data_IF_825161527212
#
_entry.id   IF_825161527212
#
_cell.length_a   1.000
_cell.length_b   1.000
_cell.length_c   1.000
_cell.angle_alpha   90.00
_cell.angle_beta   90.00
_cell.angle_gamma   90.00
#
_symmetry.space_group_name_H-M   'P 1'
#
loop_
_entity.id
_entity.type
_entity.pdbx_description
1 polymer ?
#
# COMPACT_ATOMS: atom_id res chain seq x y z
N UNK A 1 7.02 -16.01 -33.11
CA UNK A 1 5.91 -15.68 -32.10
C UNK A 1 4.98 -15.20 -33.15
N UNK A 2 3.67 -16.22 -33.08
CA UNK A 2 2.39 -15.85 -33.79
C UNK A 2 1.47 -16.30 -33.28
N UNK A 3 0.33 -14.60 -32.50
CA UNK A 3 -0.75 -15.04 -32.65
C UNK A 3 -2.05 -15.58 -33.73
N UNK A 4 -2.28 -16.77 -33.20
CA UNK A 4 -3.50 -17.75 -33.88
C UNK A 4 -4.62 -16.73 -34.14
N UNK A 5 -4.40 -15.73 -35.51
CA UNK A 5 -5.56 -15.64 -35.18
C UNK A 5 -7.16 -15.93 -35.77
N UNK A 6 -7.76 -16.23 -35.11
CA UNK A 6 -8.85 -17.13 -34.92
C UNK A 6 -9.88 -16.59 -35.80
N UNK A 7 -10.23 -17.11 -37.31
CA UNK A 7 -11.06 -16.23 -38.32
C UNK A 7 -13.15 -16.98 -37.80
N UNK A 8 -13.69 -15.84 -37.57
CA UNK A 8 -15.55 -16.02 -37.26
C UNK A 8 -15.76 -15.64 -38.94
N UNK A 9 -16.61 -15.98 -39.21
CA UNK A 9 -17.10 -15.91 -40.45
C UNK A 9 -17.87 -14.21 -40.80
N UNK A 10 -16.68 -13.39 -40.96
CA UNK A 10 -17.17 -12.00 -41.35
C UNK A 10 -17.41 -11.87 -42.68
N UNK A 11 -18.20 -10.62 -42.90
CA UNK A 11 -18.72 -10.18 -44.23
C UNK A 11 -17.35 -9.89 -44.71
N UNK A 12 -17.27 -9.19 -46.03
CA UNK A 12 -16.45 -9.15 -46.75
C UNK A 12 -15.46 -7.85 -46.36
N UNK A 13 -17.12 -6.62 -46.45
CA UNK A 13 -17.01 -5.84 -45.64
C UNK A 13 -16.08 -5.46 -44.56
N UNK A 14 -16.35 -6.43 -43.37
CA UNK A 14 -15.80 -6.55 -41.87
C UNK A 14 -14.36 -7.03 -42.10
N UNK A 15 -14.18 -7.65 -42.78
CA UNK A 15 -13.01 -8.17 -43.20
C UNK A 15 -12.52 -7.13 -43.30
N UNK A 16 -12.27 -6.35 -44.35
CA UNK A 16 -11.91 -5.10 -44.53
C UNK A 16 -11.73 -4.20 -43.77
N UNK A 17 -12.04 -3.82 -42.99
CA UNK A 17 -12.48 -2.73 -41.76
C UNK A 17 -11.19 -3.35 -40.69
N UNK A 18 -11.72 -4.46 -40.09
CA UNK A 18 -10.81 -5.13 -39.59
C UNK A 18 -8.80 -5.13 -39.92
N UNK A 19 -8.90 -5.22 -41.41
CA UNK A 19 -8.03 -5.53 -41.93
C UNK A 19 -7.18 -3.80 -41.68
N UNK A 20 -7.96 -2.93 -41.97
CA UNK A 20 -7.70 -1.48 -42.01
C UNK A 20 -7.35 -0.82 -40.77
N UNK A 21 -8.09 -1.64 -39.65
CA UNK A 21 -7.72 -0.78 -38.19
C UNK A 21 -6.32 -1.44 -37.70
N UNK A 22 -6.15 -2.64 -37.91
CA UNK A 22 -5.14 -2.88 -37.49
C UNK A 22 -3.51 -2.66 -38.30
N UNK A 23 -3.52 -1.66 -39.36
CA UNK A 23 -2.63 -1.21 -40.16
C UNK A 23 -2.76 0.00 -39.61
N UNK A 24 -3.67 0.89 -39.10
CA UNK A 24 -3.71 1.94 -38.46
C UNK A 24 -2.02 2.69 -38.00
N UNK A 25 -2.05 3.72 -38.41
CA UNK A 25 -0.73 4.21 -37.38
C UNK A 25 -1.01 5.34 -36.45
N UNK A 26 -1.16 4.86 -35.05
CA UNK A 26 -1.80 5.43 -34.09
C UNK A 26 -0.77 6.35 -33.01
N UNK A 27 -1.53 7.13 -32.57
CA UNK A 27 -0.37 7.84 -31.61
C UNK A 27 -1.49 7.12 -30.25
N UNK A 28 -1.42 7.27 -29.09
CA UNK A 28 -2.05 7.47 -27.84
C UNK A 28 -1.91 8.92 -27.52
N UNK A 29 -2.86 9.85 -27.42
CA UNK A 29 -3.57 10.83 -26.77
C UNK A 29 -3.27 11.00 -25.14
N UNK A 30 -4.06 10.01 -24.69
CA UNK A 30 -4.59 9.47 -23.39
C UNK A 30 -4.94 8.60 -22.79
N UNK A 31 -4.42 8.23 -21.97
CA UNK A 31 -4.41 6.88 -21.01
C UNK A 31 -5.75 6.61 -19.88
N UNK A 32 -6.71 6.04 -19.82
CA UNK A 32 -7.25 5.87 -18.82
C UNK A 32 -6.53 5.21 -17.35
N UNK A 33 -7.02 5.15 -16.39
CA UNK A 33 -6.84 4.19 -15.24
C UNK A 33 -7.96 3.56 -15.12
N UNK A 34 -7.96 2.28 -14.66
CA UNK A 34 -8.37 1.11 -14.93
C UNK A 34 -7.82 0.49 -13.75
N UNK A 35 -7.35 0.61 -12.73
CA UNK A 35 -6.17 -0.05 -12.07
C UNK A 35 -7.17 -0.95 -10.87
N UNK A 36 -8.39 -0.66 -10.67
CA UNK A 36 -8.96 -1.12 -9.43
C UNK A 36 -10.04 -2.06 -10.38
N UNK A 37 -10.39 -2.92 -9.96
CA UNK A 37 -11.41 -4.10 -9.98
C UNK A 37 -13.01 -3.47 -9.72
N UNK A 38 -14.07 -4.02 -10.59
CA UNK A 38 -15.18 -3.66 -10.38
C UNK A 38 -16.21 -4.77 -10.12
N UNK A 39 -16.86 -4.56 -8.82
CA UNK A 39 -17.69 -5.62 -8.11
C UNK A 39 -18.75 -5.66 -9.11
N UNK A 40 -18.48 -7.76 -8.60
CA UNK A 40 -19.59 -8.63 -9.61
C UNK A 40 -19.43 -8.39 -11.02
N UNK A 41 -18.49 -7.49 -11.75
CA UNK A 41 -18.67 -7.22 -13.28
C UNK A 41 -18.13 -8.71 -14.07
N UNK A 42 -18.82 -8.64 -15.12
CA UNK A 42 -18.49 -10.30 -15.80
C UNK A 42 -16.92 -10.20 -16.46
N UNK A 43 -16.80 -8.77 -16.92
CA UNK A 43 -15.02 -8.43 -17.39
C UNK A 43 -14.80 -7.17 -16.79
N UNK A 44 -13.20 -7.34 -16.53
CA UNK A 44 -12.44 -6.07 -16.10
C UNK A 44 -11.77 -5.51 -17.11
N UNK A 45 -11.04 -4.57 -17.56
CA UNK A 45 -10.40 -3.24 -18.27
C UNK A 45 -9.35 -3.89 -17.42
N UNK A 46 -8.84 -4.16 -18.25
CA UNK A 46 -6.87 -3.98 -17.93
C UNK A 46 -6.49 -2.82 -18.66
N UNK A 47 -6.89 -2.31 -20.07
CA UNK A 47 -6.13 -0.83 -20.83
C UNK A 47 -7.23 -0.31 -21.19
N UNK A 48 -7.04 0.98 -21.50
CA UNK A 48 -7.89 2.16 -22.28
C UNK A 48 -7.16 3.46 -22.66
N UNK A 49 -7.46 3.66 -23.55
CA UNK A 49 -6.86 4.60 -24.37
C UNK A 49 -7.70 5.45 -25.41
N UNK A 50 -7.45 6.81 -25.30
CA UNK A 50 -8.12 7.71 -26.58
C UNK A 50 -6.67 8.06 -27.37
N UNK A 51 -6.84 7.35 -28.56
CA UNK A 51 -5.70 7.61 -29.45
C UNK A 51 -5.89 8.13 -31.20
N UNK A 52 -5.20 8.68 -31.74
CA UNK A 52 -5.56 9.80 -32.71
C UNK A 52 -4.63 8.83 -33.79
N UNK A 53 -5.52 8.36 -34.88
CA UNK A 53 -5.18 8.25 -36.62
C UNK A 53 -3.91 9.62 -36.96
N UNK A 54 -2.77 9.14 -37.05
CA UNK A 54 -1.47 10.08 -37.81
C UNK A 54 -1.88 10.39 -39.28
N UNK A 55 -2.23 9.79 -40.01
CA UNK A 55 -2.61 10.00 -41.60
C UNK A 55 -3.77 10.98 -41.65
N UNK A 56 -5.28 10.11 -40.63
CA UNK A 56 -6.63 11.25 -40.85
C UNK A 56 -6.84 12.15 -40.20
N UNK A 57 -5.88 12.32 -38.62
CA UNK A 57 -6.69 13.15 -37.81
C UNK A 57 -7.73 12.77 -36.69
N UNK A 58 -8.23 11.45 -37.00
CA UNK A 58 -9.03 11.35 -36.30
C UNK A 58 -9.04 9.75 -35.29
N UNK A 59 -10.01 10.25 -34.28
CA UNK A 59 -10.02 10.65 -32.80
C UNK A 59 -10.51 9.21 -32.65
N UNK A 60 -9.98 7.81 -31.84
CA UNK A 60 -10.63 6.90 -31.42
C UNK A 60 -10.52 6.83 -30.00
N UNK A 61 -11.16 5.97 -29.26
CA UNK A 61 -11.51 5.61 -27.85
C UNK A 61 -11.05 3.46 -27.96
N UNK A 62 -10.22 2.84 -27.15
CA UNK A 62 -9.88 1.46 -27.36
C UNK A 62 -9.61 1.15 -25.99
N UNK A 63 -10.13 -0.27 -25.76
CA UNK A 63 -10.53 -1.04 -24.58
C UNK A 63 -9.47 -2.16 -24.62
N UNK A 64 -8.83 -2.97 -23.59
CA UNK A 64 -8.37 -4.11 -23.48
C UNK A 64 -9.42 -4.49 -22.12
N UNK A 65 -10.06 -5.68 -22.48
CA UNK A 65 -11.00 -6.12 -21.24
C UNK A 65 -10.83 -7.93 -21.55
N UNK A 66 -10.63 -8.10 -20.32
CA UNK A 66 -10.14 -9.77 -19.75
C UNK A 66 -11.82 -10.34 -18.93
N UNK A 67 -12.24 -11.07 -19.40
CA UNK A 67 -13.31 -11.40 -19.42
C UNK A 67 -13.33 -12.17 -17.80
N UNK A 68 -13.91 -11.70 -16.75
CA UNK A 68 -13.67 -12.67 -15.63
C UNK A 68 -14.86 -13.16 -14.95
N UNK A 69 -16.26 -13.58 -15.84
CA UNK A 69 -16.95 -13.96 -16.01
C UNK A 69 -16.71 -15.90 -15.73
N UNK A 70 -17.52 -16.49 -14.89
CA UNK A 70 -17.64 -17.83 -15.17
C UNK A 70 -17.67 -18.46 -16.02
N UNK A 71 -19.13 -18.02 -16.55
CA UNK A 71 -19.12 -18.25 -17.84
C UNK A 71 -18.97 -17.44 -19.03
N UNK A 72 -18.81 -18.16 -20.26
CA UNK A 72 -18.34 -17.73 -21.59
C UNK A 72 -19.28 -16.76 -21.94
N UNK A 73 -18.94 -15.58 -22.54
CA UNK A 73 -19.40 -14.23 -22.97
C UNK A 73 -19.58 -14.71 -24.82
N UNK A 74 -20.87 -14.25 -24.83
CA UNK A 74 -21.07 -14.17 -26.72
C UNK A 74 -20.66 -12.78 -27.17
N UNK A 75 -21.42 -12.09 -26.28
CA UNK A 75 -21.05 -10.24 -26.47
C UNK A 75 -21.43 -9.67 -25.22
N UNK A 76 -20.49 -8.32 -25.66
CA UNK A 76 -20.64 -7.26 -24.38
C UNK A 76 -21.04 -6.38 -25.01
N UNK A 77 -22.03 -5.57 -24.35
CA UNK A 77 -22.56 -4.17 -24.50
C UNK A 77 -21.97 -3.21 -23.73
N UNK A 78 -21.11 -2.24 -23.86
CA UNK A 78 -20.60 -1.14 -23.19
C UNK A 78 -21.38 0.26 -24.31
N UNK A 79 -21.40 1.67 -23.06
CA UNK A 79 -21.51 2.56 -24.03
C UNK A 79 -20.79 3.84 -22.47
N UNK A 80 -20.29 4.85 -23.94
CA UNK A 80 -19.47 5.69 -23.77
C UNK A 80 -20.11 6.96 -23.48
N UNK A 81 -20.01 7.64 -22.28
CA UNK A 81 -21.09 8.71 -22.05
C UNK A 81 -19.83 9.86 -22.49
N UNK A 82 -19.61 11.16 -22.97
CA UNK A 82 -19.18 11.72 -23.78
C UNK A 82 -19.53 13.39 -22.89
N UNK A 83 -18.80 14.23 -21.91
CA UNK A 83 -18.93 14.84 -21.20
C UNK A 83 -17.85 16.39 -21.64
N UNK A 84 -19.02 17.72 -21.50
CA UNK A 84 -18.24 18.52 -21.87
C UNK A 84 -17.66 19.50 -20.76
N UNK A 85 -18.33 20.89 -20.34
CA UNK A 85 -18.09 21.44 -18.79
C UNK A 85 -19.00 20.64 -18.26
N UNK A 86 -20.28 20.31 -19.05
CA UNK A 86 -21.40 20.34 -17.90
C UNK A 86 -21.58 18.83 -17.40
N UNK A 87 -22.28 18.42 -16.31
CA UNK A 87 -21.80 17.31 -15.70
C UNK A 87 -23.59 16.28 -16.35
N UNK A 88 -23.88 16.78 -17.51
CA UNK A 88 -24.51 15.86 -18.36
C UNK A 88 -24.09 15.50 -19.76
N UNK A 89 -23.95 14.26 -20.08
CA UNK A 89 -23.41 13.90 -21.26
C UNK A 89 -24.33 14.54 -22.73
N UNK A 90 -23.45 15.15 -23.05
CA UNK A 90 -24.01 15.43 -24.38
C UNK A 90 -24.05 14.40 -25.90
N UNK A 91 -22.95 13.03 -25.64
CA UNK A 91 -22.79 12.28 -26.21
C UNK A 91 -23.14 10.94 -25.69
N UNK A 92 -23.85 9.85 -26.23
CA UNK A 92 -23.87 8.14 -25.79
C UNK A 92 -23.38 7.71 -26.86
N UNK A 93 -22.36 6.70 -26.63
CA UNK A 93 -21.78 6.09 -28.13
C UNK A 93 -22.02 4.62 -27.22
N UNK A 94 -23.18 3.46 -27.80
CA UNK A 94 -23.09 2.08 -27.31
C UNK A 94 -22.12 1.49 -28.45
N UNK A 95 -21.14 0.52 -28.09
CA UNK A 95 -20.94 -0.34 -28.94
C UNK A 95 -21.13 -1.59 -28.13
N UNK A 96 -21.04 -2.92 -29.03
CA UNK A 96 -21.32 -4.12 -28.74
C UNK A 96 -19.73 -4.76 -29.08
N UNK A 97 -19.32 -5.52 -28.41
CA UNK A 97 -18.04 -6.24 -28.31
C UNK A 97 -18.89 -7.68 -28.74
N UNK A 98 -18.76 -8.18 -30.22
CA UNK A 98 -19.61 -9.91 -30.31
C UNK A 98 -18.74 -9.73 -31.87
N UNK A 99 -18.40 -11.86 -31.99
CA UNK A 99 -17.90 -12.05 -33.16
C UNK A 99 -18.45 -12.16 -34.44
N UNK A 100 -19.85 -11.47 -34.11
CA UNK A 100 -20.43 -11.54 -35.62
C UNK A 100 -20.75 -10.30 -35.79
N UNK A 101 -20.40 -9.15 -34.93
CA UNK A 101 -19.88 -7.88 -35.54
C UNK A 101 -18.56 -7.68 -36.33
N UNK A 102 -17.95 -8.57 -35.80
CA UNK A 102 -16.34 -8.34 -36.15
C UNK A 102 -15.55 -7.10 -35.15
N UNK A 103 -16.35 -7.02 -34.11
CA UNK A 103 -15.54 -5.89 -32.85
C UNK A 103 -14.96 -6.52 -31.78
N UNK A 104 -14.40 -7.75 -31.62
CA UNK A 104 -13.97 -8.73 -31.01
C UNK A 104 -12.30 -7.86 -30.58
N UNK A 105 -12.24 -7.30 -31.75
CA UNK A 105 -10.39 -6.77 -32.07
C UNK A 105 -9.28 -8.09 -31.71
N UNK A 106 -8.10 -7.80 -31.20
CA UNK A 106 -7.35 -8.90 -30.90
C UNK A 106 -7.81 -9.36 -29.46
N UNK A 107 -7.42 -11.32 -29.65
CA UNK A 107 -8.03 -11.59 -28.55
C UNK A 107 -6.57 -12.38 -27.88
N UNK A 108 -6.28 -12.70 -26.78
CA UNK A 108 -5.32 -13.29 -26.49
C UNK A 108 -5.54 -14.21 -24.80
N UNK A 109 -5.41 -15.13 -24.29
CA UNK A 109 -5.39 -15.80 -23.10
C UNK A 109 -5.85 -17.28 -22.90
N UNK A 110 -5.80 -18.13 -23.90
CA UNK A 110 -6.27 -19.59 -23.94
C UNK A 110 -5.17 -19.95 -24.70
N UNK A 111 -4.45 -21.05 -24.20
CA UNK A 111 -3.33 -22.11 -25.31
C UNK A 111 -4.14 -22.97 -26.10
N UNK A 112 -3.37 -22.96 -27.78
CA UNK A 112 -3.75 -23.38 -28.73
C UNK A 112 -4.56 -24.33 -28.79
N UNK A 113 -5.96 -24.16 -29.17
CA UNK A 113 -7.17 -25.33 -29.57
C UNK A 113 -6.26 -25.86 -30.79
N UNK A 114 -6.14 -26.82 -30.48
CA UNK A 114 -5.93 -27.77 -31.76
C UNK A 114 -6.95 -27.06 -32.66
N UNK A 115 -6.29 -26.93 -34.10
CA UNK A 115 -6.89 -26.88 -35.34
C UNK A 115 -8.59 -28.08 -35.23
N UNK A 116 -9.49 -27.85 -34.79
CA UNK A 116 -10.52 -28.78 -34.77
C UNK A 116 -11.80 -27.57 -35.59
N UNK A 117 -13.07 -29.09 -35.84
CA UNK A 117 -13.51 -28.38 -36.89
C UNK A 117 -14.68 -27.42 -35.89
N UNK A 118 -15.11 -26.18 -36.80
CA UNK A 118 -15.66 -24.99 -36.24
C UNK A 118 -16.89 -25.31 -35.54
N UNK A 119 -17.35 -24.80 -34.11
CA UNK A 119 -18.61 -25.05 -33.34
C UNK A 119 -19.04 -23.91 -33.04
N UNK A 120 -19.57 -22.91 -34.16
CA UNK A 120 -20.35 -21.82 -33.70
C UNK A 120 -21.27 -21.69 -32.28
N UNK A 121 -21.44 -20.81 -31.18
CA UNK A 121 -20.96 -19.12 -31.33
C UNK A 121 -19.47 -19.39 -30.89
N UNK A 122 -18.86 -18.44 -31.74
CA UNK A 122 -17.44 -18.17 -30.72
C UNK A 122 -17.92 -17.63 -29.59
N UNK A 123 -17.27 -17.79 -28.56
CA UNK A 123 -17.17 -17.31 -26.77
C UNK A 123 -16.13 -16.82 -26.78
N UNK A 124 -16.34 -15.83 -25.52
CA UNK A 124 -15.25 -15.18 -24.76
C UNK A 124 -15.11 -15.73 -23.65
N UNK A 125 -14.13 -17.06 -23.67
CA UNK A 125 -13.73 -17.60 -22.12
C UNK A 125 -13.08 -17.04 -21.08
N UNK A 126 -13.48 -17.42 -19.53
CA UNK A 126 -12.85 -17.00 -18.58
C UNK A 126 -11.43 -16.96 -18.95
N UNK A 127 -10.83 -15.48 -18.33
CA UNK A 127 -8.84 -15.75 -18.31
C UNK A 127 -8.97 -15.14 -20.20
N UNK A 128 -9.65 -14.86 -21.07
CA UNK A 128 -8.98 -14.16 -22.08
C UNK A 128 -9.43 -12.78 -22.26
N UNK A 129 -8.45 -12.33 -22.68
CA UNK A 129 -8.57 -10.59 -22.94
C UNK A 129 -8.99 -10.68 -24.29
N UNK A 130 -9.48 -9.30 -24.74
CA UNK A 130 -10.65 -9.20 -26.20
C UNK A 130 -10.27 -7.18 -25.95
N UNK A 131 -10.82 -7.24 -27.08
CA UNK A 131 -10.76 -5.46 -27.48
C UNK A 131 -10.11 -4.92 -28.32
N UNK A 132 -8.30 -4.85 -27.74
CA UNK A 132 -7.41 -4.36 -28.26
C UNK A 132 -7.12 -4.20 -29.67
N UNK A 133 -7.25 -3.06 -30.15
CA UNK A 133 -7.41 -2.49 -31.62
C UNK A 133 -8.81 -2.86 -32.42
N UNK A 134 -9.51 -2.65 -31.30
CA UNK A 134 -10.95 -2.33 -31.87
C UNK A 134 -11.28 -0.93 -31.50
N UNK A 135 -11.33 0.07 -32.84
CA UNK A 135 -11.17 1.13 -32.41
C UNK A 135 -13.18 1.49 -32.61
N UNK A 136 -12.91 2.83 -31.25
CA UNK A 136 -14.37 3.47 -31.38
C UNK A 136 -14.40 4.57 -31.59
N UNK A 137 -15.17 5.06 -32.85
CA UNK A 137 -14.74 6.26 -33.47
C UNK A 137 -15.44 7.45 -32.42
N UNK A 138 -14.81 8.21 -32.08
CA UNK A 138 -14.74 9.52 -31.66
C UNK A 138 -15.73 10.66 -32.09
N UNK A 139 -16.39 11.41 -32.04
CA UNK A 139 -17.22 12.55 -32.45
C UNK A 139 -15.77 13.47 -32.74
N UNK A 140 -15.58 14.35 -33.88
CA UNK A 140 -14.71 15.65 -33.61
C UNK A 140 -15.07 16.65 -32.97
N UNK A 141 -16.03 16.83 -32.20
CA UNK A 141 -16.57 17.86 -31.12
C UNK A 141 -15.56 17.10 -29.65
N UNK A 142 -15.11 18.28 -28.96
CA UNK A 142 -14.41 17.96 -28.07
C UNK A 142 -14.98 17.42 -26.67
N UNK A 143 -14.60 16.61 -26.34
CA UNK A 143 -15.01 15.89 -24.61
C UNK A 143 -13.88 16.52 -23.79
N UNK A 144 -14.06 16.97 -22.45
CA UNK A 144 -13.04 17.10 -21.27
C UNK A 144 -13.52 15.78 -20.66
N UNK A 145 -14.41 15.11 -20.65
CA UNK A 145 -14.70 14.00 -19.58
C UNK A 145 -15.14 12.90 -20.64
N UNK A 146 -14.72 11.84 -20.22
CA UNK A 146 -15.26 10.44 -20.45
C UNK A 146 -15.54 9.47 -19.63
N UNK A 147 -16.81 8.40 -19.62
CA UNK A 147 -17.38 8.11 -18.36
C UNK A 147 -17.53 6.43 -19.29
N UNK A 148 -17.24 5.68 -18.89
CA UNK A 148 -17.55 4.24 -19.58
C UNK A 148 -18.46 3.41 -18.52
N UNK A 149 -19.75 2.99 -19.15
CA UNK A 149 -20.63 2.20 -18.76
C UNK A 149 -21.07 1.03 -19.05
N UNK A 150 -20.51 -0.14 -18.42
CA UNK A 150 -20.83 -1.99 -19.20
C UNK A 150 -22.71 -2.21 -18.95
N UNK A 151 -23.09 -1.93 -20.33
CA UNK A 151 -24.69 -1.56 -20.57
C UNK A 151 -25.33 -3.26 -20.42
N UNK A 152 -24.99 -4.31 -20.94
CA UNK A 152 -25.27 -5.62 -20.81
C UNK A 152 -24.42 -6.29 -21.28
N UNK A 153 -24.56 -8.26 -20.78
CA UNK A 153 -23.75 -8.98 -21.08
C UNK A 153 -24.12 -10.38 -21.82
N UNK A 154 -24.03 -10.58 -23.19
CA UNK A 154 -24.68 -12.14 -23.44
C UNK A 154 -24.24 -13.43 -23.09
N UNK A 155 -24.41 -14.10 -22.17
CA UNK A 155 -23.85 -15.28 -22.10
C UNK A 155 -23.34 -16.32 -23.53
N UNK A 156 -22.94 -17.58 -22.96
CA UNK A 156 -23.04 -18.80 -24.08
C UNK A 156 -24.20 -19.31 -23.79
N UNK A 157 -25.28 -19.57 -23.15
CA UNK A 157 -26.73 -20.06 -22.74
C UNK A 157 -27.85 -18.85 -23.60
N UNK A 158 -27.10 -18.05 -24.14
CA UNK A 158 -28.19 -17.22 -24.84
C UNK A 158 -28.53 -16.02 -23.95
N UNK A 159 -28.97 -15.99 -22.54
CA UNK A 159 -28.76 -14.97 -21.47
C UNK A 159 -28.57 -14.18 -21.49
N UNK A 160 -29.22 -12.84 -21.68
CA UNK A 160 -28.90 -11.31 -21.12
C UNK A 160 -29.00 -11.11 -19.89
N UNK A 161 -27.76 -10.49 -19.44
CA UNK A 161 -27.60 -9.68 -18.19
C UNK A 161 -27.63 -7.80 -18.40
N UNK A 162 -28.44 -7.27 -17.59
CA UNK A 162 -28.11 -5.89 -17.56
C UNK A 162 -27.68 -5.77 -16.47
N UNK A 163 -26.18 -5.02 -16.72
CA UNK A 163 -24.81 -4.80 -15.53
C UNK A 163 -25.25 -3.28 -15.34
N UNK A 164 -25.71 -2.10 -15.80
CA UNK A 164 -25.55 -1.03 -15.23
C UNK A 164 -25.02 -0.20 -14.98
N UNK A 165 -23.36 -0.84 -14.64
CA UNK A 165 -21.98 -0.44 -14.35
C UNK A 165 -21.61 0.77 -14.62
N UNK A 166 -21.24 2.12 -13.77
CA UNK A 166 -20.19 2.78 -14.26
C UNK A 166 -18.81 2.06 -13.72
N UNK A 167 -17.89 1.97 -15.03
CA UNK A 167 -16.78 2.07 -14.47
C UNK A 167 -15.88 2.82 -14.61
N UNK A 168 -15.62 3.52 -13.05
CA UNK A 168 -14.96 4.65 -12.77
C UNK A 168 -14.09 4.12 -11.15
N UNK A 169 -12.41 3.73 -11.03
CA UNK A 169 -12.04 3.28 -9.89
C UNK A 169 -10.75 3.41 -10.41
N UNK A 170 -9.73 4.09 -9.77
CA UNK A 170 -8.66 3.50 -9.57
C UNK A 170 -8.21 3.09 -8.59
N UNK A 171 -7.59 1.75 -8.34
CA UNK A 171 -7.15 1.06 -7.07
C UNK A 171 -5.90 1.79 -6.08
N UNK A 172 -6.47 1.71 -5.11
CA UNK A 172 -5.84 2.67 -4.03
C UNK A 172 -3.97 2.22 -4.25
N UNK A 173 -3.34 3.13 -4.41
CA UNK A 173 -1.89 2.98 -4.73
C UNK A 173 -1.64 3.14 -3.20
N UNK A 174 -0.39 2.54 -2.99
CA UNK A 174 0.49 2.73 -1.81
C UNK A 174 1.68 3.32 -1.84
N UNK A 175 1.79 4.06 -2.87
CA UNK A 175 2.48 5.42 -3.01
C UNK A 175 1.33 6.52 -2.37
N UNK A 176 0.50 6.41 -2.68
CA UNK A 176 -0.82 7.61 -1.85
C UNK A 176 -1.20 7.23 -0.69
N UNK A 177 -0.59 6.39 0.04
CA UNK A 177 -1.32 5.94 1.48
C UNK A 177 -0.10 6.50 2.57
N UNK A 178 -0.90 6.84 3.63
CA UNK A 178 0.18 7.58 4.69
C UNK A 178 1.74 6.85 5.23
N UNK A 179 2.46 7.66 5.45
CA UNK A 179 3.00 6.13 6.23
C UNK A 179 3.21 5.18 7.33
N UNK A 180 1.47 5.60 8.07
CA UNK A 180 1.85 4.36 8.73
C UNK A 180 1.02 3.40 8.04
N UNK A 181 0.30 3.54 7.04
CA UNK A 181 -0.73 2.46 6.18
C UNK A 181 0.93 1.89 5.76
N UNK A 182 1.72 2.27 4.77
CA UNK A 182 3.25 1.86 3.79
C UNK A 182 4.00 0.73 4.97
N UNK A 183 4.04 1.39 6.67
CA UNK A 183 4.60 0.58 7.26
C UNK A 183 3.85 -0.89 7.54
N UNK A 184 2.19 -0.65 8.10
CA UNK A 184 1.61 -1.62 8.25
C UNK A 184 1.56 -2.51 7.26
N UNK A 185 1.75 -2.42 5.85
CA UNK A 185 1.56 -3.28 4.70
C UNK A 185 3.07 -3.62 4.87
N UNK A 186 4.15 -3.36 5.38
CA UNK A 186 5.42 -3.69 5.20
C UNK A 186 6.04 -4.58 6.05
N UNK A 187 4.96 -4.19 7.42
CA UNK A 187 4.98 -5.17 8.76
C UNK A 187 4.35 -6.31 8.48
N UNK A 188 3.06 -6.41 7.38
CA UNK A 188 2.23 -7.79 7.48
C UNK A 188 2.75 -8.20 6.16
N UNK A 189 3.66 -8.13 5.37
CA UNK A 189 4.12 -8.74 4.00
C UNK A 189 4.55 -9.45 4.23
N UNK A 190 4.54 -11.26 4.05
CA UNK A 190 5.25 -12.14 4.15
C UNK A 190 5.96 -12.49 2.83
N UNK A 191 5.73 -12.08 1.55
CA UNK A 191 6.25 -12.30 0.50
C UNK A 191 7.21 -11.37 -0.43
N UNK A 192 8.11 -11.74 0.33
CA UNK A 192 9.33 -11.05 0.65
C UNK A 192 10.18 -11.19 -1.02
N UNK A 193 10.52 -12.48 -1.52
CA UNK A 193 11.08 -12.54 -2.81
C UNK A 193 10.20 -11.69 -3.85
N UNK A 194 8.35 -12.06 -3.80
CA UNK A 194 7.82 -11.28 -5.07
C UNK A 194 8.32 -10.51 -4.79
N UNK A 195 8.26 -9.62 -3.80
CA UNK A 195 8.72 -7.91 -3.58
C UNK A 195 9.58 -8.04 -4.09
N UNK A 196 10.96 -8.48 -4.43
CA UNK A 196 12.13 -8.03 -5.19
C UNK A 196 11.46 -8.02 -7.05
N UNK A 197 11.25 -9.36 -7.14
CA UNK A 197 10.26 -9.42 -8.78
C UNK A 197 9.11 -8.23 -8.84
N UNK A 198 8.39 -8.41 -8.39
CA UNK A 198 7.11 -7.55 -8.79
C UNK A 198 6.58 -6.89 -6.91
N UNK A 199 7.35 -5.29 -7.25
CA UNK A 199 6.75 -4.26 -6.01
C UNK A 199 5.34 -4.56 -6.01
N UNK A 200 5.21 -4.41 -5.06
CA UNK A 200 3.63 -3.77 -4.24
C UNK A 200 3.17 -2.62 -4.89
N UNK A 201 2.19 -2.01 -5.89
CA UNK A 201 1.74 -0.97 -6.15
C UNK A 201 0.40 -0.32 -5.53
N UNK A 202 -0.78 -1.54 -5.73
CA UNK A 202 -1.65 -1.44 -5.04
C UNK A 202 -1.86 -1.66 -4.16
N UNK A 203 -2.97 -1.03 -3.02
CA UNK A 203 -3.81 -2.44 -1.86
C UNK A 203 -5.03 -3.20 -2.81
N UNK A 204 -4.61 -4.27 -2.31
CA UNK A 204 -5.18 -5.90 -2.75
C UNK A 204 -7.18 -5.32 -2.67
N UNK A 205 -7.87 -5.35 -3.79
CA UNK A 205 -9.14 -5.65 -3.61
C UNK A 205 -10.05 -6.71 -4.57
N UNK A 206 -11.07 -6.38 -4.10
CA UNK A 206 -12.10 -7.88 -4.22
C UNK A 206 -13.16 -7.41 -4.84
N UNK A 207 -13.19 -8.16 -6.58
CA UNK A 207 -14.62 -7.50 -6.84
C UNK A 207 -15.85 -8.81 -7.54
N UNK A 208 -15.44 -9.72 -6.19
CA UNK A 208 -16.82 -10.86 -6.53
C UNK A 208 -16.11 -11.97 -7.66
N UNK A 209 -16.35 -11.45 -9.10
CA UNK A 209 -15.73 -12.47 -9.99
C UNK A 209 -14.30 -12.25 -10.51
N UNK A 210 -13.13 -11.23 -9.65
CA UNK A 210 -11.74 -11.17 -10.01
C UNK A 210 -11.82 -10.84 -8.82
N UNK A 211 -9.95 -10.25 -8.67
CA UNK A 211 -9.48 -9.76 -7.79
C UNK A 211 -7.86 -9.06 -8.43
N UNK A 212 -7.60 -8.22 -7.96
CA UNK A 212 -6.50 -7.26 -7.81
C UNK A 212 -5.85 -7.77 -6.73
N UNK A 213 -4.58 -8.29 -7.28
CA UNK A 213 -2.96 -8.46 -6.53
C UNK A 213 -2.14 -7.11 -6.50
N UNK A 214 -1.52 -6.85 -5.54
CA UNK A 214 -1.10 -6.12 -4.49
C UNK A 214 0.18 -5.41 -5.86
N UNK A 215 0.35 -6.27 -6.97
CA UNK A 215 1.35 -5.82 -8.33
C UNK A 215 0.91 -5.24 -9.37
N UNK A 216 -0.68 -5.16 -9.12
CA UNK A 216 -1.63 -4.67 -9.83
C UNK A 216 -1.95 -5.61 -10.79
N UNK A 217 -1.60 -6.68 -10.75
CA UNK A 217 -2.32 -7.77 -11.69
C UNK A 217 -3.64 -7.92 -11.84
N UNK A 218 -4.76 -8.02 -12.41
CA UNK A 218 -6.19 -8.58 -12.09
C UNK A 218 -6.19 -10.20 -12.38
N UNK A 219 -6.98 -10.93 -11.67
CA UNK A 219 -6.69 -12.69 -11.48
C UNK A 219 -8.74 -12.94 -11.68
N UNK A 220 -8.54 -14.03 -11.97
CA UNK A 220 -9.94 -14.68 -11.79
C UNK A 220 -10.42 -14.96 -10.34
N UNK A 221 -11.55 -14.45 -10.08
CA UNK A 221 -11.97 -15.10 -8.80
C UNK A 221 -11.56 -16.77 -8.69
N UNK A 222 -11.29 -17.53 -9.75
CA UNK A 222 -10.95 -18.95 -9.41
C UNK A 222 -9.35 -19.22 -9.10
N UNK A 223 -8.39 -18.11 -9.54
CA UNK A 223 -6.77 -18.46 -9.19
C UNK A 223 -6.53 -17.92 -7.96
N UNK A 224 -6.40 -19.14 -6.77
CA UNK A 224 -6.06 -19.13 -5.86
C UNK A 224 -4.47 -17.92 -5.48
N UNK A 225 -3.55 -17.90 -6.50
CA UNK A 225 -2.53 -17.18 -6.85
C UNK A 225 -2.61 -16.28 -8.12
N UNK A 226 -1.84 -14.99 -7.47
CA UNK A 226 -1.80 -14.26 -8.88
C UNK A 226 -0.84 -14.97 -10.08
N UNK A 227 -1.50 -14.84 -11.07
CA UNK A 227 -0.95 -15.12 -12.22
C UNK A 227 0.54 -14.67 -12.54
N UNK A 228 0.72 -13.57 -12.18
CA UNK A 228 1.75 -12.56 -12.24
C UNK A 228 2.92 -12.75 -11.31
N UNK A 229 2.49 -12.70 -10.21
CA UNK A 229 3.61 -12.74 -8.99
C UNK A 229 3.73 -13.69 -7.77
N UNK A 230 2.46 -14.76 -8.56
CA UNK A 230 2.39 -15.91 -7.59
C UNK A 230 1.96 -15.97 -6.20
N UNK A 231 1.88 -14.19 -5.47
CA UNK A 231 0.79 -14.60 -4.40
C UNK A 231 -0.24 -15.02 -4.26
N UNK A 232 -0.72 -15.44 -2.69
CA UNK A 232 -1.44 -16.46 -2.44
C UNK A 232 -2.63 -15.58 -2.43
N UNK A 233 -3.83 -15.57 -2.95
CA UNK A 233 -5.03 -14.55 -2.66
C UNK A 233 -5.84 -14.49 -1.67
N UNK A 234 -5.93 -15.34 -0.84
CA UNK A 234 -6.57 -15.35 0.21
C UNK A 234 -6.09 -15.22 1.12
N UNK A 235 -4.85 -14.91 1.29
CA UNK A 235 -3.74 -14.35 1.94
C UNK A 235 -3.70 -13.03 1.99
N UNK A 236 -3.29 -12.45 0.65
CA UNK A 236 -3.21 -11.22 0.33
C UNK A 236 -4.92 -10.35 0.83
N UNK A 237 -5.63 -10.88 0.44
CA UNK A 237 -7.21 -10.37 0.79
C UNK A 237 -7.27 -10.36 1.97
N UNK A 238 -6.82 -11.60 2.95
CA UNK A 238 -7.00 -11.06 4.52
C UNK A 238 -6.19 -10.54 5.08
N UNK A 239 -4.88 -10.16 4.88
CA UNK A 239 -4.20 -9.65 5.80
C UNK A 239 -3.78 -8.30 4.86
N UNK A 240 -3.91 -8.30 3.61
CA UNK A 240 -3.39 -6.79 3.15
C UNK A 240 -4.60 -5.99 2.73
N UNK A 241 -5.84 -6.48 2.83
CA UNK A 241 -6.88 -5.21 2.55
C UNK A 241 -6.90 -4.15 2.88
N UNK A 242 -7.17 -3.33 2.82
CA UNK A 242 -7.96 -2.13 3.48
C UNK A 242 -8.00 -2.04 5.10
N UNK A 243 -9.17 -2.66 5.87
CA UNK A 243 -9.26 -3.14 7.13
C UNK A 243 -8.43 -3.41 7.74
N UNK A 244 -7.93 -4.60 7.17
CA UNK A 244 -6.17 -5.16 7.90
C UNK A 244 -5.57 -4.27 7.97
N UNK A 245 -4.89 -3.65 7.09
CA UNK A 245 -3.87 -2.87 7.07
C UNK A 245 -4.47 -1.47 8.07
N UNK A 246 -5.71 -0.88 8.15
CA UNK A 246 -6.39 0.25 8.75
C UNK A 246 -6.23 -0.36 10.35
N UNK A 247 -6.30 -1.57 10.54
CA UNK A 247 -6.21 -2.00 12.31
C UNK A 247 -4.71 -2.17 12.40
N UNK A 248 -4.16 -2.45 11.55
CA UNK A 248 -2.18 -2.64 11.86
C UNK A 248 -1.88 -1.20 12.36
N UNK A 249 -2.30 0.10 10.89
CA UNK A 249 -2.34 1.31 11.28
C UNK A 249 -2.09 1.68 12.61
N UNK A 250 -3.65 1.67 13.43
CA UNK A 250 -3.90 2.42 14.76
C UNK A 250 -3.19 1.35 15.42
N UNK A 251 -2.92 0.46 15.14
CA UNK A 251 -1.47 -0.35 16.45
C UNK A 251 -0.11 0.22 16.28
N UNK A 252 0.24 0.60 14.98
CA UNK A 252 1.64 1.61 15.01
C UNK A 252 1.59 3.12 15.86
N UNK A 253 0.58 3.48 15.46
CA UNK A 253 -0.09 4.74 15.85
C UNK A 253 -0.02 4.75 17.25
N UNK A 254 -0.32 3.71 18.31
CA UNK A 254 -0.63 3.34 19.48
C UNK A 254 0.87 3.13 20.14
N UNK A 255 1.04 2.54 19.45
CA UNK A 255 2.69 2.14 20.01
C UNK A 255 3.89 3.41 19.98
N UNK A 256 3.65 4.01 19.02
CA UNK A 256 4.90 5.00 18.76
C UNK A 256 4.16 5.65 19.60
N UNK A 257 2.88 6.26 19.76
CA UNK A 257 2.33 7.33 21.03
C UNK A 257 2.47 7.11 22.21
N UNK A 258 2.70 5.34 22.44
CA UNK A 258 3.18 4.92 23.99
C UNK A 258 4.74 4.88 24.37
N UNK A 259 5.51 4.73 22.97
CA UNK A 259 7.10 4.90 23.25
C UNK A 259 7.32 6.39 23.54
N UNK A 260 6.47 7.38 22.72
CA UNK A 260 6.73 9.02 23.14
C UNK A 260 5.88 9.48 24.71
N UNK A 261 4.92 8.92 25.42
CA UNK A 261 4.66 9.08 26.08
C UNK A 261 5.71 7.88 27.40
N UNK A 262 5.85 6.77 27.00
CA UNK A 262 6.92 6.63 27.91
C UNK A 262 7.91 7.54 27.96
N UNK A 263 8.92 8.03 27.17
CA UNK A 263 9.82 8.62 27.02
C UNK A 263 9.52 10.46 27.53
N UNK A 264 8.53 10.81 27.70
CA UNK A 264 8.22 12.16 28.29
C UNK A 264 7.93 11.74 29.52
N UNK A 265 7.15 10.77 30.06
CA UNK A 265 7.43 10.35 31.49
C UNK A 265 8.43 10.27 32.16
N UNK A 266 9.71 9.90 31.04
CA UNK A 266 10.77 9.63 31.66
C UNK A 266 11.47 11.10 31.55
N UNK A 267 11.90 11.73 30.66
CA UNK A 267 12.03 13.16 31.29
C UNK A 267 11.34 14.13 31.95
N UNK A 268 9.98 13.69 32.19
CA UNK A 268 9.29 14.33 33.44
C UNK A 268 10.04 14.03 34.62
N UNK A 269 10.49 12.86 34.76
CA UNK A 269 11.17 12.19 36.06
C UNK A 269 11.97 12.73 36.21
N UNK A 270 12.92 13.68 35.32
CA UNK A 270 14.19 13.95 35.39
C UNK A 270 14.13 15.45 35.21
N UNK A 271 12.85 16.00 35.65
CA UNK A 271 12.58 17.80 35.67
C UNK A 271 12.09 17.35 36.93
N UNK A 272 12.99 17.34 37.74
CA UNK A 272 12.82 18.22 39.16
C UNK A 272 12.31 19.52 38.98
N UNK A 273 11.25 20.29 39.51
CA UNK A 273 10.74 21.33 39.70
C UNK A 273 12.27 22.45 40.25
N UNK A 274 12.26 23.55 39.88
CA UNK A 274 13.51 24.15 40.36
C UNK A 274 13.42 24.49 42.01
N UNK A 275 12.76 24.53 42.14
CA UNK A 275 12.44 24.39 44.24
C UNK A 275 12.49 23.19 44.78
N UNK A 276 12.65 22.20 43.75
CA UNK A 276 13.12 20.77 44.35
C UNK A 276 14.78 20.81 44.62
N UNK A 277 15.34 21.10 42.86
CA UNK A 277 16.69 21.33 42.89
C UNK A 277 17.76 22.53 43.97
N UNK A 278 16.82 23.45 44.31
CA UNK A 278 17.15 24.71 45.35
C UNK A 278 17.15 23.19 46.87
N UNK A 279 16.28 22.87 47.17
CA UNK A 279 15.78 22.10 48.61
C UNK A 279 16.91 21.25 48.18
N UNK A 280 17.20 20.55 47.47
CA UNK A 280 18.52 19.46 47.52
C UNK A 280 19.75 20.24 47.84
N UNK A 281 20.28 21.46 47.04
CA UNK A 281 21.20 22.24 46.93
C UNK A 281 21.33 22.57 48.32
N UNK A 282 20.79 22.96 48.97
CA UNK A 282 20.66 23.68 50.60
C UNK A 282 20.56 22.50 51.16
N UNK A 283 19.90 21.14 51.09
CA UNK A 283 20.26 19.76 52.34
C UNK A 283 21.56 19.44 51.80
N UNK A 284 22.00 19.69 50.89
CA UNK A 284 23.53 19.15 50.38
C UNK A 284 24.16 19.88 51.14
N UNK A 285 24.33 21.18 51.09
CA UNK A 285 25.35 22.44 51.65
C UNK A 285 25.50 22.24 53.34
N UNK A 286 23.91 22.19 53.62
CA UNK A 286 23.91 21.72 55.62
C UNK A 286 24.51 20.68 55.73
N UNK A 287 24.81 19.84 55.03
CA UNK A 287 24.94 18.34 55.30
C UNK A 287 26.78 18.42 55.40
N UNK A 288 27.01 18.83 54.13
CA UNK A 288 28.96 18.83 54.15
C UNK A 288 29.35 20.15 55.05
N UNK A 289 27.90 21.50 55.25
CA UNK A 289 28.92 21.96 56.41
C UNK A 289 28.56 21.33 57.80
N UNK A 290 28.03 20.58 58.26
CA UNK A 290 28.09 20.06 59.17
C UNK A 290 29.22 18.85 59.59
N UNK A 291 29.23 18.28 58.97
CA UNK A 291 30.69 17.15 58.51
C UNK A 291 31.85 17.97 58.71
N UNK A 292 31.80 19.05 58.20
CA UNK A 292 33.17 19.91 58.48
C UNK A 292 33.29 20.20 59.56
N UNK A 293 32.10 21.10 60.26
CA UNK A 293 32.03 21.28 61.78
C UNK A 293 32.48 20.03 63.08
N UNK A 294 32.42 18.86 62.62
CA UNK A 294 32.08 17.69 63.08
C UNK A 294 33.65 17.26 62.92
N UNK A 295 34.37 16.91 61.94
CA UNK A 295 35.71 17.15 61.63
C UNK A 295 36.79 18.04 62.38
N UNK A 296 36.33 19.89 62.76
CA UNK A 296 36.78 20.89 63.64
C UNK A 296 37.05 20.48 64.89
N UNK A 297 35.43 20.10 65.48
CA UNK A 297 35.69 19.66 66.48
C UNK A 297 36.02 17.91 67.24
N UNK A 298 36.12 17.19 65.98
CA UNK A 298 37.39 16.36 66.27
C UNK A 298 39.11 16.59 66.40
N UNK A 299 39.44 16.89 65.48
CA UNK A 299 40.55 18.21 65.48
C UNK A 299 40.94 18.31 67.02
N UNK A 300 40.00 19.40 67.46
CA UNK A 300 40.13 20.37 68.57
C UNK A 300 39.87 19.23 69.56
N UNK A 301 38.78 18.21 70.50
CA UNK A 301 39.38 17.26 70.99
C UNK A 301 40.72 16.25 70.83
N UNK A 302 41.12 16.18 69.36
CA UNK A 302 42.66 15.04 69.78
C UNK A 302 43.60 15.80 70.27
N UNK A 303 43.62 17.58 69.78
CA UNK A 303 44.51 18.09 70.46
C UNK A 303 44.27 18.36 72.00
N UNK A 304 43.24 18.30 72.45
CA UNK A 304 43.13 18.47 74.40
C UNK A 304 42.62 17.48 74.58
N UNK A 305 43.39 15.98 74.26
CA UNK A 305 43.58 15.35 74.60
C UNK A 305 45.20 14.82 74.33
N UNK A 306 45.49 14.91 73.58
CA UNK A 306 47.27 14.88 73.44
C UNK A 306 47.75 16.11 74.65
N UNK A 307 47.41 17.37 74.55
CA UNK A 307 47.96 17.70 75.68
C UNK A 307 47.42 17.17 77.08
N UNK A 308 46.28 16.89 77.11
CA UNK A 308 46.19 16.00 78.82
C UNK A 308 47.16 14.63 78.76
N UNK A 309 47.41 14.11 77.82
CA UNK A 309 48.58 12.24 77.99
C UNK A 309 49.58 13.24 78.35
N UNK A 310 50.34 14.41 76.92
CA UNK A 310 51.60 14.88 77.64
C UNK A 310 51.56 15.81 78.51
N UNK A 311 50.44 16.24 79.72
CA UNK A 311 50.50 16.48 81.03
C UNK A 311 51.07 15.24 81.83
N UNK A 312 50.18 14.08 81.64
CA UNK A 312 50.41 12.72 82.63
C UNK A 312 51.60 12.15 82.32
N UNK A 313 52.39 12.60 81.35
CA UNK A 313 53.47 12.03 81.27
C UNK A 313 54.43 12.50 81.85
N UNK A 314 54.51 14.08 81.17
CA UNK A 314 55.50 15.25 82.47
C UNK A 314 55.16 14.63 83.73
N UNK A 315 54.14 14.57 84.85
CA UNK A 315 53.38 14.38 85.88
C UNK A 315 54.43 13.14 86.59
N UNK A 316 54.56 12.13 85.32
CA UNK A 316 54.98 10.55 85.68
C UNK A 316 56.31 10.96 86.29
N UNK A 317 57.04 11.45 84.79
CA UNK A 317 58.57 11.77 85.06
C UNK A 317 58.73 12.56 86.42
N UNK A 318 58.12 13.17 86.71
CA UNK A 318 58.36 14.65 87.64
C UNK A 318 58.14 12.97 89.21
N UNK A 319 57.29 12.46 89.39
CA UNK A 319 57.07 11.96 90.11
C UNK A 319 58.00 10.27 90.48
N UNK A 320 58.36 10.29 89.37
CA UNK A 320 59.73 9.13 89.23
C UNK A 320 61.02 9.86 89.47
N UNK A 321 61.10 10.94 89.36
CA UNK A 321 62.35 12.04 89.88
C UNK A 321 62.23 12.46 90.91
N UNK A 322 60.97 12.66 91.60
CA UNK A 322 61.17 13.20 92.97
C UNK A 322 61.17 11.58 94.13
N UNK A 323 60.76 10.51 93.66
CA UNK A 323 61.06 9.05 94.61
C UNK A 323 62.54 8.83 94.55
N UNK A 324 63.20 8.95 92.87
CA UNK A 324 64.56 9.11 92.60
C UNK A 324 65.34 10.22 93.89
N UNK A 325 64.96 11.18 93.76
CA UNK A 325 65.72 12.05 94.73
C UNK A 325 65.46 11.86 96.39
N UNK A 326 64.46 10.65 96.84
CA UNK A 326 64.02 10.50 98.07
C UNK A 326 64.93 8.87 98.10
N UNK A 327 64.83 8.31 97.09
CA UNK A 327 65.97 6.92 97.72
C UNK A 327 67.19 7.38 97.82
N UNK A 328 67.77 8.57 97.05
CA UNK A 328 69.06 9.25 97.48
C UNK A 328 69.69 9.86 98.68
N UNK A 329 68.22 10.31 99.00
CA UNK A 329 68.76 11.40 100.40
C UNK A 329 67.86 10.83 101.49
N UNK A 330 67.10 10.01 101.44
CA UNK A 330 66.37 9.46 103.06
C UNK A 330 67.00 7.85 103.13
#
# INVERSE_FOLDING_TARGET
>A
MDASVESVTHSRAQRRAMRRDLQRYIRVVRSFDFSGVAENSPVEITEGYVVSDRETDEVFVCFELLCVSKRPLRSLTIRLHLYDRQNVPYERLTFRYAAADGTLGLRSGIGRRRAGRRVEPVLIHPGETFGRASYIRLPARYFKRLTLELVSAVYADGVEEALGCILSGGAKRLSEADIYTRRAFVSKNVFRAAEEAFPSVYVPESGGNSWLCCCGQKNLASDAVCTRCSRERDWVLTNLNEQSLASEREKEIAEESGVLRRSAYRQNRYLETDAEREQKAEAFEKAVAAVAERERMAEKRKWRILFCILGLIGFAALMTFLLRLYDVFG
#
